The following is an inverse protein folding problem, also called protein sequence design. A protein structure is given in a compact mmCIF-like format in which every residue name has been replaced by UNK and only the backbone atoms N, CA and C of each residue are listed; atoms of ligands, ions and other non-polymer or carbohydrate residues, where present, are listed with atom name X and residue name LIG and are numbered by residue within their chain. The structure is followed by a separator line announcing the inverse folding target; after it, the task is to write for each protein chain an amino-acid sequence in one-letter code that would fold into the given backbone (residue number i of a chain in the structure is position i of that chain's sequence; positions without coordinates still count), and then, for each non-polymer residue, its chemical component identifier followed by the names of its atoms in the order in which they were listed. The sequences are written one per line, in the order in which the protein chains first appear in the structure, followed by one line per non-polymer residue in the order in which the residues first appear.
data_IF_382141693056
#
_entry.id   IF_382141693056
#
_cell.length_a   1.000
_cell.length_b   1.000
_cell.length_c   1.000
_cell.angle_alpha   90.00
_cell.angle_beta   90.00
_cell.angle_gamma   90.00
#
_symmetry.space_group_name_H-M   'P 1'
#
loop_
_entity.id
_entity.type
_entity.pdbx_description
1 polymer ?
#
# COMPACT_ATOMS: atom_id res chain seq x y z
N UNK A 1 7.26 -4.33 9.34
CA UNK A 1 6.13 -3.77 9.97
C UNK A 1 5.27 -4.29 10.26
N UNK A 2 4.40 -4.31 10.99
CA UNK A 2 3.28 -5.13 11.30
C UNK A 2 1.67 -4.65 10.59
N UNK A 3 1.20 -5.60 9.71
CA UNK A 3 -0.19 -5.47 9.02
C UNK A 3 -1.03 -4.24 9.59
N UNK A 4 -1.65 -4.42 10.69
CA UNK A 4 -2.83 -3.66 11.19
C UNK A 4 -2.25 -2.35 11.24
N UNK A 5 -0.94 -2.24 12.37
CA UNK A 5 -0.23 -1.12 12.51
C UNK A 5 0.01 -0.25 10.70
N UNK A 6 0.42 -1.17 9.68
CA UNK A 6 0.42 -0.58 8.61
C UNK A 6 -0.67 0.03 8.11
N UNK A 7 -1.29 -0.40 7.95
CA UNK A 7 -2.87 -0.30 7.62
C UNK A 7 -3.57 0.61 8.10
N UNK A 8 -3.71 0.81 9.44
CA UNK A 8 -3.98 1.92 10.14
C UNK A 8 -3.22 3.25 9.75
N UNK A 9 -2.06 3.59 9.66
CA UNK A 9 -0.92 4.73 8.93
C UNK A 9 -1.69 5.31 8.04
N UNK A 10 -1.80 3.79 6.74
CA UNK A 10 -2.19 4.19 5.70
C UNK A 10 -3.74 4.96 5.85
N UNK A 11 -4.72 4.68 6.49
CA UNK A 11 -5.70 5.37 6.53
C UNK A 11 -6.12 6.41 7.26
N UNK A 12 -4.86 6.25 8.18
CA UNK A 12 -5.18 8.01 9.35
C UNK A 12 -4.08 8.86 8.26
N UNK A 13 -3.33 8.58 7.20
CA UNK A 13 -2.91 9.84 6.56
C UNK A 13 -3.61 9.70 5.05
N UNK A 14 -4.40 8.67 4.75
CA UNK A 14 -5.50 8.81 3.73
C UNK A 14 -6.58 9.97 4.15
N UNK A 15 -7.02 9.71 5.73
CA UNK A 15 -7.85 10.56 6.21
C UNK A 15 -7.25 11.97 6.32
N UNK A 16 -6.51 12.52 6.70
CA UNK A 16 -5.37 13.26 7.25
C UNK A 16 -5.17 14.78 5.61
N UNK A 17 -4.86 13.56 4.60
CA UNK A 17 -5.16 14.57 2.97
C UNK A 17 -6.40 14.59 2.29
N UNK A 18 -7.41 13.50 2.39
CA UNK A 18 -8.40 13.93 1.39
C UNK A 18 -9.32 13.58 2.30
N UNK A 19 -9.53 13.41 3.77
CA UNK A 19 -11.34 13.67 4.54
C UNK A 19 -11.39 12.21 4.72
N UNK A 20 -12.58 12.49 5.82
CA UNK A 20 -13.19 11.22 6.03
C UNK A 20 -14.40 10.68 5.24
N UNK A 21 -15.09 11.50 4.41
CA UNK A 21 -16.30 11.16 3.18
C UNK A 21 -15.52 10.42 2.57
N UNK A 22 -13.90 11.13 1.77
CA UNK A 22 -13.28 10.68 0.58
C UNK A 22 -12.51 9.38 0.92
N UNK A 23 -12.13 8.66 2.72
CA UNK A 23 -11.73 7.67 3.38
C UNK A 23 -12.73 6.62 2.88
N UNK A 24 -13.96 6.83 3.30
CA UNK A 24 -15.05 5.44 3.44
C UNK A 24 -15.46 5.53 1.88
N UNK A 25 -15.51 6.79 1.02
CA UNK A 25 -15.74 6.21 -0.86
C UNK A 25 -14.08 4.96 -1.59
N UNK A 26 -13.07 5.53 -0.64
CA UNK A 26 -11.84 4.55 -1.01
C UNK A 26 -11.95 3.47 -0.62
N UNK A 27 -11.99 3.19 0.95
CA UNK A 27 -11.66 1.85 1.78
C UNK A 27 -10.53 1.53 1.13
N UNK A 28 -9.54 1.93 1.69
CA UNK A 28 -8.15 1.24 1.22
C UNK A 28 -7.64 0.21 2.19
N UNK A 29 -7.77 -0.83 2.07
CA UNK A 29 -7.49 -2.30 2.55
C UNK A 29 -6.05 -2.89 2.54
N UNK A 30 -5.62 -3.04 3.27
CA UNK A 30 -4.27 -3.79 3.59
C UNK A 30 -4.75 -5.20 3.07
N UNK A 31 -5.11 -5.74 1.91
CA UNK A 31 -5.79 -7.53 2.06
C UNK A 31 -4.06 -8.16 2.53
N UNK A 32 -3.35 -8.11 1.60
CA UNK A 32 -1.74 -8.89 1.77
C UNK A 32 -0.67 -8.38 2.08
N UNK A 33 0.32 -8.44 3.14
CA UNK A 33 1.94 -8.25 3.46
C UNK A 33 2.63 -9.15 3.55
N UNK A 34 3.82 -9.62 3.24
CA UNK A 34 4.74 -10.21 3.13
C UNK A 34 5.80 -9.39 4.15
N UNK A 35 5.68 -10.01 4.91
CA UNK A 35 7.09 -9.27 6.21
C UNK A 35 8.52 -10.23 6.19
N UNK A 36 8.96 -11.17 4.81
CA UNK A 36 10.15 -11.41 4.55
C UNK A 36 10.44 -10.15 3.73
N UNK A 37 9.21 -9.80 2.59
CA UNK A 37 10.23 -8.87 1.17
C UNK A 37 9.80 -7.19 1.25
N UNK A 38 8.66 -7.33 2.76
CA UNK A 38 8.17 -5.80 2.73
C UNK A 38 7.05 -5.33 1.71
N UNK A 39 6.55 -6.36 1.56
CA UNK A 39 5.55 -5.68 0.42
C UNK A 39 4.25 -6.72 0.34
N UNK A 40 3.06 -5.39 0.24
CA UNK A 40 1.73 -5.65 0.44
C UNK A 40 1.17 -5.37 -0.99
N UNK A 41 -0.43 -5.66 -1.02
CA UNK A 41 -1.26 -5.69 -1.78
C UNK A 41 -2.30 -4.57 -0.82
N UNK A 42 -2.63 -3.13 -1.56
CA UNK A 42 -3.68 -2.72 -0.98
C UNK A 42 -4.70 -2.79 -2.25
N UNK A 43 -6.03 -3.22 -1.51
CA UNK A 43 -7.31 -3.00 -2.28
C UNK A 43 -7.92 -1.40 -1.98
N UNK A 44 -8.37 -1.09 -3.06
CA UNK A 44 -9.52 0.23 -3.24
C UNK A 44 -10.26 0.29 -4.44
N UNK A 45 -11.31 1.42 -4.34
CA UNK A 45 -12.10 1.56 -5.30
C UNK A 45 -11.34 1.95 -6.55
N UNK A 46 -11.62 1.79 -7.82
CA UNK A 46 -10.64 2.39 -9.04
C UNK A 46 -10.73 3.33 -9.14
N UNK A 47 -11.91 4.21 -8.41
CA UNK A 47 -11.69 6.45 -8.45
C UNK A 47 -10.58 6.46 -7.81
N UNK A 48 -10.52 5.77 -6.82
CA UNK A 48 -9.50 6.52 -5.74
C UNK A 48 -7.77 5.90 -5.63
N UNK A 49 -7.78 4.97 -6.80
CA UNK A 49 -6.29 4.55 -7.09
C UNK A 49 -4.91 5.40 -6.45
N UNK A 50 -5.60 6.97 -7.27
CA UNK A 50 -4.48 7.85 -7.50
C UNK A 50 -4.02 8.47 -6.00
N UNK A 51 -5.43 9.00 -5.52
CA UNK A 51 -5.79 9.32 -3.72
C UNK A 51 -4.41 8.77 -3.09
N UNK A 52 -5.30 6.64 -3.43
CA UNK A 52 -4.16 6.51 -2.68
C UNK A 52 -2.61 6.25 -2.54
N UNK A 53 -2.49 5.78 -3.61
CA UNK A 53 -0.84 6.04 -4.30
C UNK A 53 -0.38 7.59 -3.59
N UNK A 54 -0.82 8.43 -3.98
CA UNK A 54 -0.42 9.83 -3.37
C UNK A 54 -0.19 9.69 -1.96
N UNK A 55 -1.16 9.09 -1.09
CA UNK A 55 -1.37 8.97 0.29
C UNK A 55 0.04 7.96 0.95
N UNK A 56 0.55 6.83 -0.39
CA UNK A 56 1.45 5.71 0.01
C UNK A 56 3.05 6.64 0.28
N UNK A 57 3.12 7.44 -1.11
CA UNK A 57 4.28 8.32 -1.17
C UNK A 57 4.57 9.74 -0.29
N UNK A 58 3.28 9.78 0.33
CA UNK A 58 3.82 10.86 1.73
C UNK A 58 3.76 10.70 3.27
N UNK A 59 4.12 9.28 3.27
CA UNK A 59 4.34 8.37 4.42
C UNK A 59 6.14 8.40 4.57
N UNK A 60 6.40 9.68 5.40
CA UNK A 60 7.53 8.93 5.71
C UNK A 60 8.03 8.32 7.22
N UNK A 61 7.07 8.10 8.05
CA UNK A 61 7.30 7.42 9.01
C UNK A 61 6.63 6.51 10.05
N UNK A 62 6.67 5.10 10.01
CA UNK A 62 5.78 4.65 11.07
C UNK A 62 6.08 4.18 12.39
N UNK A 63 5.32 4.38 13.49
CA UNK A 63 5.52 4.75 14.52
C UNK A 63 7.35 4.39 14.92
N UNK A 64 7.69 5.79 14.95
CA UNK A 64 9.11 6.09 15.26
C UNK A 64 9.98 6.16 14.27
N UNK A 65 10.00 5.30 13.28
CA UNK A 65 10.53 4.35 12.18
C UNK A 65 10.44 5.48 10.95
N UNK A 66 11.62 5.67 10.76
CA UNK A 66 11.60 6.24 8.90
C UNK A 66 11.50 5.21 7.74
N UNK A 67 10.81 5.83 6.95
CA UNK A 67 10.11 4.70 5.92
C UNK A 67 10.01 5.23 4.49
N UNK A 68 9.64 4.93 3.44
CA UNK A 68 10.01 4.70 2.14
C UNK A 68 8.48 3.66 1.40
N UNK A 69 7.44 4.05 1.39
CA UNK A 69 6.19 3.18 0.84
C UNK A 69 6.67 3.65 -0.23
N UNK A 70 7.01 2.92 -1.49
CA UNK A 70 7.20 2.71 -2.57
C UNK A 70 5.49 1.95 -3.31
N UNK A 71 4.91 2.60 -4.29
CA UNK A 71 3.79 2.24 -5.50
C UNK A 71 4.83 1.19 -6.45
N UNK A 72 4.35 -0.17 -6.55
CA UNK A 72 5.20 -0.72 -7.16
C UNK A 72 4.22 -1.02 -8.95
N UNK A 73 3.21 -1.27 -8.49
CA UNK A 73 1.87 -1.38 -9.92
C UNK A 73 0.48 -1.27 -8.98
N UNK A 74 -0.67 -0.85 -10.34
CA UNK A 74 -1.89 -0.85 -9.83
C UNK A 74 -2.15 -1.94 -10.60
N UNK A 75 -3.47 -3.23 -10.61
CA UNK A 75 -4.12 -3.93 -11.37
C UNK A 75 -4.99 -4.40 -10.97
N UNK A 76 -6.51 -4.67 -11.61
CA UNK A 76 -7.74 -4.92 -10.99
C UNK A 76 -8.47 -6.20 -10.55
N UNK A 77 -6.86 -7.18 -10.64
CA UNK A 77 -7.20 -8.32 -10.28
C UNK A 77 -5.98 -8.62 -9.00
N UNK A 78 -6.29 -9.55 -8.13
CA UNK A 78 -5.64 -10.15 -6.74
C UNK A 78 -4.94 -11.04 -7.51
N UNK A 79 -4.71 -11.76 -8.17
CA UNK A 79 -4.05 -13.09 -9.11
C UNK A 79 -3.25 -12.14 -9.38
N UNK A 80 -3.31 -11.03 -10.37
CA UNK A 80 -2.30 -10.62 -11.06
C UNK A 80 -1.29 -9.43 -9.92
N UNK A 81 -2.08 -9.26 -8.93
CA UNK A 81 -1.16 -8.25 -7.90
C UNK A 81 -0.17 -8.89 -7.18
N UNK A 82 -0.76 -10.33 -6.59
CA UNK A 82 0.39 -11.66 -6.09
C UNK A 82 1.65 -11.87 -7.38
N UNK A 83 1.08 -11.66 -8.64
CA UNK A 83 1.96 -12.72 -9.49
C UNK A 83 2.92 -11.22 -9.51
N UNK A 84 3.10 -10.32 -9.62
CA UNK A 84 3.69 -8.72 -9.63
C UNK A 84 4.63 -9.22 -8.56
N UNK A 85 3.94 -9.08 -6.90
CA UNK A 85 5.19 -8.90 -5.79
C UNK A 85 6.22 -10.15 -5.83
N UNK A 86 6.28 -11.43 -6.65
CA UNK A 86 6.94 -12.27 -6.47
C UNK A 86 7.59 -12.36 -7.64
N UNK A 87 7.58 -11.89 -8.66
CA UNK A 87 8.06 -11.71 -10.12
C UNK A 87 9.21 -10.70 -9.88
N UNK A 88 9.11 -9.63 -8.61
CA UNK A 88 10.10 -8.65 -8.66
C UNK A 88 11.45 -8.70 -7.77
N UNK A 89 11.17 -9.68 -6.83
CA UNK A 89 11.81 -10.58 -6.20
C UNK A 89 13.13 -11.24 -6.80
N UNK A 90 12.68 -12.17 -7.95
CA UNK A 90 12.94 -13.36 -9.06
C UNK A 90 14.49 -12.28 -9.84
N UNK A 91 13.82 -10.60 -9.46
CA UNK A 91 14.95 -10.13 -10.92
C UNK A 91 15.80 -9.37 -10.00
N UNK A 92 15.57 -9.15 -9.03
CA UNK A 92 16.52 -8.45 -7.88
C UNK A 92 18.19 -9.78 -7.18
N UNK A 93 17.48 -11.26 -7.77
CA UNK A 93 18.17 -12.37 -7.28
C UNK A 93 18.93 -12.53 -7.95
N UNK A 94 18.92 -12.28 -9.25
CA UNK A 94 19.99 -12.53 -10.71
C UNK A 94 21.00 -11.60 -11.13
N UNK A 95 20.95 -10.27 -10.38
CA UNK A 95 21.85 -9.25 -10.86
C UNK A 95 23.05 -9.46 -9.92
#
# INVERSE_FOLDING_TARGET
FNKQLLEKTIRDSYRKYFGEISLIQADPQLIYFDYSLQRGIIRTTNLHKNSVVITLSLIREINSSKCLIIPLKTTGTIKKARRILYKLHRDVAKT
#
